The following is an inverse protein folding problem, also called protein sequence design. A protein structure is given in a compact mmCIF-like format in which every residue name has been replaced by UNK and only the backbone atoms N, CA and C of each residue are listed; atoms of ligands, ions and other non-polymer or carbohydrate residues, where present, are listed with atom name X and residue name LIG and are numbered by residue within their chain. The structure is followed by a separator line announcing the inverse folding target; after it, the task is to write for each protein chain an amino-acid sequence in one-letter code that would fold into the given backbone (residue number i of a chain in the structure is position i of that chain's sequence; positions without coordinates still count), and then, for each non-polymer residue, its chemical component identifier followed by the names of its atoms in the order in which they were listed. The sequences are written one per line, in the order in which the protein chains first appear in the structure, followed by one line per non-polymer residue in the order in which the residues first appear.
data_IF_113190183857
#
_entry.id   IF_113190183857
#
_cell.length_a   1.000
_cell.length_b   1.000
_cell.length_c   1.000
_cell.angle_alpha   90.00
_cell.angle_beta   90.00
_cell.angle_gamma   90.00
#
_symmetry.space_group_name_H-M   'P 1'
#
loop_
_entity.id
_entity.type
_entity.pdbx_description
1 polymer ?
#
# COMPACT_ATOMS: atom_id res chain seq x y z
N UNK A 1 -2.54 -7.73 15.80
CA UNK A 1 -1.08 -7.00 15.66
C UNK A 1 -0.40 -8.55 15.55
N UNK A 2 -0.16 -9.28 16.26
CA UNK A 2 0.69 -10.55 15.75
C UNK A 2 0.19 -11.02 15.18
N UNK A 3 -0.80 -10.96 14.24
CA UNK A 3 -0.62 -12.09 12.56
C UNK A 3 -0.11 -11.24 11.55
N UNK A 4 0.15 -9.96 11.29
CA UNK A 4 0.97 -9.02 10.81
C UNK A 4 2.63 -9.31 10.71
N UNK A 5 3.03 -9.46 12.24
CA UNK A 5 4.28 -9.51 12.31
C UNK A 5 4.90 -11.27 11.79
N UNK A 6 3.72 -11.85 12.43
CA UNK A 6 4.09 -13.66 11.87
C UNK A 6 4.04 -13.95 10.28
N UNK A 7 3.41 -12.92 9.46
CA UNK A 7 3.42 -13.00 8.32
C UNK A 7 4.40 -12.63 7.07
N UNK A 8 5.18 -10.98 8.19
CA UNK A 8 6.60 -10.69 7.70
C UNK A 8 7.50 -11.50 8.22
N UNK A 9 7.00 -12.26 9.25
CA UNK A 9 8.47 -13.82 9.42
C UNK A 9 8.28 -14.93 8.41
N UNK A 10 7.14 -15.98 8.27
CA UNK A 10 7.07 -16.66 7.48
C UNK A 10 7.81 -16.33 5.93
N UNK A 11 7.33 -14.97 5.37
CA UNK A 11 8.40 -14.15 4.19
C UNK A 11 9.79 -14.35 3.94
N UNK A 12 10.36 -14.20 5.28
CA UNK A 12 11.71 -14.50 5.88
C UNK A 12 12.48 -15.94 5.27
N UNK A 13 11.60 -16.88 5.65
CA UNK A 13 11.80 -18.41 5.71
C UNK A 13 11.85 -18.79 3.78
N UNK A 14 11.40 -18.40 3.18
CA UNK A 14 10.99 -18.30 1.69
C UNK A 14 11.28 -17.47 0.60
N UNK A 15 13.15 -17.73 0.31
CA UNK A 15 14.10 -16.49 -0.60
C UNK A 15 13.17 -16.42 -1.12
N UNK A 16 12.67 -17.22 -2.43
CA UNK A 16 12.26 -17.60 -3.95
C UNK A 16 10.98 -16.39 -4.02
N UNK A 17 9.91 -16.70 -2.95
CA UNK A 17 8.79 -16.66 -3.05
C UNK A 17 8.81 -14.95 -2.14
N UNK A 18 9.59 -14.43 -1.29
CA UNK A 18 9.84 -13.01 -0.99
C UNK A 18 10.05 -12.08 -2.47
N UNK A 19 11.01 -13.18 -3.14
CA UNK A 19 11.74 -11.72 -4.45
C UNK A 19 10.44 -12.09 -5.18
N UNK A 20 9.59 -12.79 -5.80
CA UNK A 20 8.33 -12.51 -6.25
C UNK A 20 7.23 -11.57 -6.34
N UNK A 21 7.57 -11.65 -4.58
CA UNK A 21 6.49 -10.37 -4.03
C UNK A 21 7.02 -8.89 -4.51
N UNK A 22 8.17 -8.58 -4.05
CA UNK A 22 8.91 -7.85 -4.68
C UNK A 22 8.70 -7.14 -5.95
N UNK A 23 9.08 -8.18 -6.78
CA UNK A 23 8.65 -7.93 -8.30
C UNK A 23 7.36 -7.35 -8.61
N UNK A 24 6.60 -8.42 -7.99
CA UNK A 24 4.81 -7.53 -8.23
C UNK A 24 4.55 -6.34 -7.57
N UNK A 25 5.21 -5.92 -6.38
CA UNK A 25 5.55 -4.71 -6.11
C UNK A 25 5.87 -3.81 -6.36
N UNK A 26 7.00 -3.96 -7.22
CA UNK A 26 7.85 -3.04 -7.92
C UNK A 26 7.14 -2.80 -8.88
N UNK A 27 6.12 -3.59 -9.69
CA UNK A 27 5.31 -3.27 -10.92
C UNK A 27 4.24 -2.07 -10.39
N UNK A 28 4.37 -2.35 -9.88
CA UNK A 28 2.41 -1.52 -8.92
C UNK A 28 2.80 -0.21 -8.41
N UNK A 29 3.99 0.11 -7.52
CA UNK A 29 4.25 1.07 -7.05
C UNK A 29 4.43 2.10 -8.10
N UNK A 30 5.00 2.59 -9.28
CA UNK A 30 4.93 3.49 -10.16
C UNK A 30 3.64 3.99 -10.51
N UNK A 31 2.56 3.29 -10.24
CA UNK A 31 1.25 3.38 -11.18
C UNK A 31 0.71 4.22 -9.76
N UNK A 32 1.05 3.69 -7.79
CA UNK A 32 0.59 4.03 -6.67
C UNK A 32 1.04 5.81 -6.70
N UNK A 33 2.12 5.70 -7.36
CA UNK A 33 3.22 7.39 -6.63
C UNK A 33 2.22 8.36 -8.31
N UNK A 34 2.31 7.77 -9.40
CA UNK A 34 1.75 8.48 -10.43
C UNK A 34 -0.04 9.05 -10.29
N UNK A 35 -0.53 8.30 -10.04
CA UNK A 35 -1.79 8.33 -8.86
C UNK A 35 -2.24 9.57 -8.23
N UNK A 36 -1.26 9.79 -6.98
CA UNK A 36 -0.90 10.56 -6.02
C UNK A 36 -0.30 12.00 -6.71
N UNK A 37 0.58 11.74 -7.28
CA UNK A 37 0.51 13.11 -8.26
C UNK A 37 -0.08 13.74 -9.08
N UNK A 38 -1.11 13.03 -10.01
CA UNK A 38 -1.81 13.48 -10.66
C UNK A 38 -2.91 14.09 -9.91
N UNK A 39 -3.57 13.27 -8.64
CA UNK A 39 -4.85 13.78 -7.80
C UNK A 39 -4.29 14.77 -7.07
N UNK A 40 -3.02 14.43 -6.55
CA UNK A 40 -2.22 16.11 -5.96
C UNK A 40 -2.40 17.29 -6.73
N UNK A 41 -2.03 17.16 -8.11
CA UNK A 41 -1.91 18.17 -9.07
C UNK A 41 -3.24 18.89 -9.19
N UNK A 42 -4.42 17.81 -9.24
CA UNK A 42 -5.70 18.49 -9.39
C UNK A 42 -6.49 19.05 -8.15
N UNK A 43 -5.83 18.90 -6.80
CA UNK A 43 -6.13 19.93 -6.11
C UNK A 43 -5.65 21.06 -6.09
N UNK A 44 -4.18 21.07 -5.92
CA UNK A 44 -3.20 22.68 -6.51
C UNK A 44 -4.29 23.28 -7.56
N UNK A 45 -4.58 22.80 -8.38
CA UNK A 45 -5.09 23.82 -9.44
C UNK A 45 -6.24 24.44 -9.15
N UNK A 46 -7.54 23.58 -8.23
CA UNK A 46 -8.17 24.18 -7.67
C UNK A 46 -8.00 25.03 -6.61
N UNK A 47 -7.27 24.83 -5.74
CA UNK A 47 -6.72 25.61 -4.61
C UNK A 47 -6.27 26.60 -4.61
N UNK A 48 -5.49 26.87 -5.79
CA UNK A 48 -4.33 28.26 -5.59
C UNK A 48 -4.62 29.40 -5.87
N UNK A 49 -6.15 29.61 -5.47
CA UNK A 49 -6.13 31.11 -5.22
C UNK A 49 -7.30 31.23 -3.86
N UNK A 50 -7.68 29.83 -3.19
CA UNK A 50 -8.32 29.72 -1.92
C UNK A 50 -7.66 29.63 -0.42
N UNK A 51 -6.19 28.63 -0.99
CA UNK A 51 -5.43 28.44 0.24
C UNK A 51 -4.44 29.40 -0.15
N UNK A 52 -3.37 29.82 1.44
CA UNK A 52 -2.24 29.99 1.03
C UNK A 52 -1.48 29.89 0.41
N UNK A 53 0.04 30.13 -0.60
CA UNK A 53 0.38 29.59 -1.65
C UNK A 53 1.55 28.50 -1.20
N UNK A 54 1.92 28.52 0.48
CA UNK A 54 2.78 27.59 0.78
C UNK A 54 2.06 26.17 1.33
N UNK A 55 0.75 26.27 1.65
CA UNK A 55 0.18 25.32 1.27
C UNK A 55 -1.18 24.63 0.60
N UNK A 56 -0.61 25.68 -0.53
CA UNK A 56 -1.44 24.70 -1.80
C UNK A 56 -0.91 24.31 -2.92
N UNK A 57 0.08 24.92 -2.86
CA UNK A 57 1.50 24.58 -3.63
C UNK A 57 3.12 24.07 -3.18
N UNK A 58 3.51 24.68 -2.73
CA UNK A 58 4.93 24.42 -1.69
C UNK A 58 4.62 22.67 -1.32
N UNK A 59 3.79 22.89 -0.71
CA UNK A 59 3.38 21.05 0.38
C UNK A 59 3.38 20.34 -0.80
N UNK A 60 2.53 20.11 -1.45
CA UNK A 60 2.00 19.16 -2.75
C UNK A 60 3.11 18.51 -3.37
N UNK A 61 3.70 20.08 -4.02
CA UNK A 61 4.97 19.90 -4.96
C UNK A 61 5.85 19.36 -4.41
N UNK A 62 6.22 19.57 -2.96
CA UNK A 62 7.58 18.95 -2.45
C UNK A 62 7.27 17.08 -2.27
N UNK A 63 6.07 16.83 -2.24
CA UNK A 63 5.46 15.73 -1.74
C UNK A 63 5.70 15.20 -3.34
N UNK A 64 4.96 15.73 -4.13
CA UNK A 64 5.46 14.76 -5.58
C UNK A 64 6.62 14.52 -6.26
N UNK A 65 7.62 15.95 -5.88
CA UNK A 65 8.87 15.51 -5.89
C UNK A 65 9.20 14.59 -5.51
N UNK A 66 8.96 14.02 -3.91
CA UNK A 66 9.48 12.32 -3.34
C UNK A 66 8.68 11.43 -4.36
N UNK A 67 7.53 11.58 -4.28
CA UNK A 67 6.67 10.42 -4.87
C UNK A 67 7.55 10.08 -6.73
N UNK A 68 8.30 11.10 -7.33
CA UNK A 68 9.24 11.07 -8.67
C UNK A 68 10.48 10.43 -8.58
N UNK A 69 11.34 10.81 -7.42
CA UNK A 69 12.21 10.13 -6.82
C UNK A 69 12.65 8.92 -6.78
N UNK A 70 10.88 8.38 -6.04
CA UNK A 70 10.78 7.04 -6.25
C UNK A 70 10.74 6.20 -6.58
N UNK A 71 9.84 6.72 -8.10
CA UNK A 71 9.36 6.12 -8.99
C UNK A 71 11.00 5.85 -9.74
N UNK A 72 11.85 6.95 -9.83
CA UNK A 72 12.77 7.03 -11.00
C UNK A 72 13.78 5.81 -9.88
N UNK A 73 13.97 5.46 -8.29
CA UNK A 73 14.72 4.90 -8.18
C UNK A 73 14.15 3.18 -8.13
N UNK A 74 12.80 2.98 -8.06
CA UNK A 74 12.23 2.01 -8.03
C UNK A 74 12.29 1.43 -9.84
N UNK A 75 12.58 2.20 -10.68
CA UNK A 75 12.55 1.73 -12.03
C UNK A 75 14.51 1.76 -12.83
N UNK A 76 15.54 2.22 -11.93
CA UNK A 76 17.11 1.90 -11.33
C UNK A 76 16.96 0.95 -10.95
N UNK A 77 16.34 0.65 -9.93
CA UNK A 77 17.01 -0.70 -9.16
C UNK A 77 15.89 -1.46 -9.00
N UNK A 78 14.37 -1.79 -9.30
CA UNK A 78 13.68 -2.51 -9.18
C UNK A 78 14.10 -3.58 -9.74
N UNK A 79 14.96 -4.12 -10.76
CA UNK A 79 15.06 -4.60 -11.77
C UNK A 79 16.43 -5.94 -11.15
N UNK A 80 17.17 -5.30 -10.33
CA UNK A 80 18.02 -5.81 -9.86
C UNK A 80 18.14 -7.23 -9.41
N UNK A 81 18.90 -8.69 -9.62
CA UNK A 81 18.62 -9.72 -8.75
C UNK A 81 19.04 -9.24 -7.31
N UNK A 82 17.70 -9.29 -6.34
CA UNK A 82 17.80 -8.92 -5.12
C UNK A 82 18.02 -10.14 -4.51
N UNK A 83 18.81 -10.08 -3.84
CA UNK A 83 19.17 -11.49 -2.33
C UNK A 83 17.93 -10.83 -1.34
N UNK A 84 17.20 -12.35 -1.07
CA UNK A 84 16.12 -12.08 0.08
C UNK A 84 16.59 -11.03 1.03
N UNK A 85 17.47 -10.90 1.91
CA UNK A 85 17.74 -10.05 3.33
C UNK A 85 17.64 -8.45 2.64
N UNK A 86 18.16 -8.36 1.35
CA UNK A 86 18.03 -7.28 0.94
C UNK A 86 16.25 -6.93 0.48
N UNK A 87 15.78 -7.45 0.14
CA UNK A 87 14.21 -7.32 -0.21
C UNK A 87 13.54 -7.58 0.68
N UNK A 88 13.48 -8.10 2.01
CA UNK A 88 13.22 -8.00 2.80
C UNK A 88 13.34 -6.14 3.80
N UNK A 89 14.41 -5.75 3.66
CA UNK A 89 15.09 -4.29 4.79
C UNK A 89 14.21 -3.39 3.14
N UNK A 90 14.21 -3.61 2.15
CA UNK A 90 13.45 -2.80 1.14
C UNK A 90 11.68 -2.84 1.82
N UNK A 91 11.18 -4.15 1.32
CA UNK A 91 9.69 -4.20 1.79
C UNK A 91 9.34 -3.58 3.41
N UNK A 92 10.48 -3.41 4.21
CA UNK A 92 10.02 -2.88 5.58
C UNK A 92 9.87 -1.68 5.45
N UNK A 93 11.55 -0.63 4.52
CA UNK A 93 11.40 0.38 4.49
C UNK A 93 9.81 1.26 3.44
N UNK A 94 9.53 0.39 3.05
CA UNK A 94 8.31 0.47 1.79
C UNK A 94 7.03 1.10 2.88
N UNK A 95 6.92 -0.14 3.78
CA UNK A 95 5.71 0.05 4.83
C UNK A 95 5.87 1.27 5.87
N UNK A 96 7.26 2.00 6.16
CA UNK A 96 7.25 3.18 6.52
C UNK A 96 7.12 4.34 5.77
N UNK A 97 7.62 4.44 5.28
CA UNK A 97 7.32 5.45 3.93
C UNK A 97 6.37 5.53 3.17
N UNK A 98 5.49 4.49 2.92
CA UNK A 98 3.75 4.61 2.72
C UNK A 98 3.32 4.85 3.99
N UNK A 99 3.11 4.55 5.39
CA UNK A 99 2.93 5.39 6.30
C UNK A 99 3.26 6.75 6.36
N UNK A 100 4.17 7.27 6.25
CA UNK A 100 4.71 9.15 6.55
C UNK A 100 3.98 9.03 5.24
N UNK A 101 4.10 9.00 4.37
CA UNK A 101 3.73 9.74 2.90
C UNK A 101 1.84 9.83 3.09
N UNK A 102 1.26 8.72 3.68
CA UNK A 102 -0.23 8.92 3.38
C UNK A 102 -0.05 9.95 4.73
N UNK A 103 0.46 9.84 5.62
CA UNK A 103 0.27 11.03 7.16
C UNK A 103 0.25 11.94 6.49
N UNK A 104 1.15 12.58 5.33
CA UNK A 104 2.05 13.97 5.40
C UNK A 104 0.57 14.31 3.90
N UNK A 105 0.14 13.52 3.42
CA UNK A 105 -1.28 13.82 2.29
C UNK A 105 -2.07 13.89 2.99
N UNK A 106 -2.45 13.41 3.87
CA UNK A 106 -3.86 13.04 4.99
C UNK A 106 -3.62 14.74 5.66
N UNK A 107 -2.56 14.86 6.48
CA UNK A 107 -2.65 16.34 7.31
C UNK A 107 -2.87 17.15 6.05
N UNK A 108 -1.84 17.20 5.00
CA UNK A 108 -2.08 18.34 3.87
C UNK A 108 -3.48 18.48 3.55
N UNK A 109 -4.43 17.07 3.34
CA UNK A 109 -5.73 17.41 2.51
C UNK A 109 -6.42 18.01 3.97
N UNK A 110 -6.26 17.39 4.70
CA UNK A 110 -7.59 18.28 5.98
C UNK A 110 -6.96 19.19 6.23
N UNK A 111 -5.84 19.84 6.40
CA UNK A 111 -5.10 21.44 6.31
C UNK A 111 -5.91 22.20 5.60
N UNK A 112 -6.13 21.71 3.95
CA UNK A 112 -6.64 22.15 3.00
C UNK A 112 -8.16 22.80 2.92
N UNK A 113 -8.54 21.52 3.50
CA UNK A 113 -10.41 21.28 3.25
C UNK A 113 -11.29 22.57 4.48
N UNK A 114 -10.19 23.28 5.16
CA UNK A 114 -10.35 24.61 5.81
C UNK A 114 -10.61 25.80 4.78
N UNK A 115 -10.27 25.72 4.09
CA UNK A 115 -9.81 26.91 3.06
C UNK A 115 -10.94 26.75 1.89
N UNK A 116 -11.41 25.98 1.79
CA UNK A 116 -12.22 25.11 0.73
C UNK A 116 -13.62 25.63 0.96
N UNK A 117 -14.27 26.24 -0.82
CA UNK A 117 -15.57 25.89 -0.71
C UNK A 117 -16.47 24.73 -0.59
N UNK A 118 -18.11 25.02 -0.77
CA UNK A 118 -18.49 23.48 -0.86
C UNK A 118 -17.58 22.12 -2.18
N UNK A 119 -17.62 22.59 -3.09
CA UNK A 119 -17.17 21.83 -4.18
C UNK A 119 -15.46 21.65 -3.64
N UNK A 120 -14.68 22.16 -3.65
CA UNK A 120 -13.50 22.07 -3.15
C UNK A 120 -13.27 21.16 -1.87
N UNK A 121 -14.06 21.72 -1.20
CA UNK A 121 -14.06 20.44 0.22
C UNK A 121 -14.65 18.69 -0.32
N UNK A 122 -15.60 19.01 -1.29
CA UNK A 122 -16.13 18.10 -2.13
C UNK A 122 -14.94 17.26 -2.37
N UNK A 123 -14.10 18.14 -3.64
CA UNK A 123 -12.95 17.55 -4.29
C UNK A 123 -12.01 16.91 -3.35
N UNK A 124 -11.64 17.47 -2.08
CA UNK A 124 -10.78 16.79 -1.02
C UNK A 124 -11.64 15.65 -0.53
N UNK A 125 -12.66 15.55 -0.18
CA UNK A 125 -13.13 14.13 -0.06
C UNK A 125 -13.10 12.47 -1.10
N UNK A 126 -13.41 13.53 -2.09
CA UNK A 126 -13.17 12.66 -3.63
C UNK A 126 -11.76 12.11 -3.58
N UNK A 127 -11.03 13.26 -3.20
CA UNK A 127 -9.18 12.48 -3.33
C UNK A 127 -9.11 11.83 -2.11
N UNK A 128 -9.31 11.89 -0.78
CA UNK A 128 -9.31 10.96 0.38
C UNK A 128 -9.47 9.54 -0.05
N UNK A 129 -11.00 9.99 -0.87
CA UNK A 129 -11.52 7.92 -0.79
C UNK A 129 -10.46 7.72 -2.17
N UNK A 130 -10.55 8.09 -3.31
CA UNK A 130 -10.20 7.51 -4.14
C UNK A 130 -8.45 7.36 -3.92
N UNK A 131 -7.48 8.03 -3.22
CA UNK A 131 -6.46 7.60 -2.97
C UNK A 131 -6.65 6.51 -1.75
N UNK A 132 -6.84 6.79 -1.45
CA UNK A 132 -7.22 5.24 -0.40
C UNK A 132 -7.22 3.90 -1.06
N UNK A 133 -8.41 4.18 -1.55
CA UNK A 133 -8.72 2.36 -2.37
C UNK A 133 -7.71 2.63 -3.66
N UNK A 134 -6.86 3.42 -4.30
CA UNK A 134 -5.90 3.38 -4.66
C UNK A 134 -4.56 2.37 -4.56
N UNK A 135 -3.99 3.09 -2.47
CA UNK A 135 -3.05 2.76 -2.08
C UNK A 135 -3.13 1.33 -1.59
N UNK A 136 -4.51 0.87 -1.43
CA UNK A 136 -4.76 -0.55 -0.98
C UNK A 136 -4.70 -1.83 -2.08
N UNK A 137 -5.41 -0.93 -3.31
CA UNK A 137 -4.90 -1.81 -4.09
C UNK A 137 -2.89 -2.08 -4.38
N UNK A 138 -2.74 -0.86 -4.99
CA UNK A 138 -1.13 -1.07 -5.30
C UNK A 138 -0.12 -1.53 -4.40
N UNK A 139 -1.03 -1.45 -2.80
CA UNK A 139 -0.20 -2.22 -1.98
C UNK A 139 -0.53 -3.64 -1.54
N UNK A 140 -1.41 -4.20 -2.50
CA UNK A 140 -1.93 -5.61 -1.60
C UNK A 140 -0.94 -6.95 -1.36
N UNK A 141 0.26 -6.37 -2.20
CA UNK A 141 1.02 -6.97 -2.24
C UNK A 141 2.59 -6.74 -1.56
N UNK A 142 1.90 -6.37 -0.09
CA UNK A 142 2.46 -5.95 0.99
C UNK A 142 1.61 -5.50 2.06
N UNK A 143 1.13 -6.32 2.49
CA UNK A 143 -0.60 -6.06 3.40
C UNK A 143 -0.46 -5.28 4.92
N UNK A 144 0.81 -5.50 5.37
CA UNK A 144 1.25 -4.07 6.36
C UNK A 144 1.30 -2.93 5.65
N UNK A 145 1.66 -2.59 4.16
CA UNK A 145 1.63 -0.76 4.41
C UNK A 145 0.11 -0.89 3.77
N UNK A 146 -0.30 -2.07 2.98
CA UNK A 146 -2.09 -1.43 2.60
C UNK A 146 -2.88 -1.47 3.66
N UNK A 147 -2.68 -2.19 4.73
CA UNK A 147 -3.48 -2.17 6.64
C UNK A 147 -2.83 -0.87 6.93
N UNK A 148 -1.75 -0.36 6.94
CA UNK A 148 -1.28 0.99 7.27
C UNK A 148 -1.99 2.38 6.90
N UNK A 149 -2.06 2.15 5.44
CA UNK A 149 -2.20 3.48 4.67
C UNK A 149 -4.00 3.87 4.67
N UNK A 150 -4.91 2.65 4.41
CA UNK A 150 -6.15 2.37 5.30
C UNK A 150 -6.58 2.91 5.91
N UNK A 151 -5.81 2.20 7.48
CA UNK A 151 -6.18 3.03 8.71
C UNK A 151 -5.92 4.38 9.21
N UNK A 152 -4.97 4.92 8.49
CA UNK A 152 -4.47 6.24 8.38
C UNK A 152 -5.71 7.04 7.54
N UNK A 153 -5.51 6.89 5.94
CA UNK A 153 -6.67 7.49 5.49
C UNK A 153 -8.07 7.35 5.77
N UNK A 154 -8.38 6.39 6.29
CA UNK A 154 -10.02 6.29 6.59
C UNK A 154 -10.19 6.96 8.14
N UNK A 155 -9.42 7.04 9.12
CA UNK A 155 -9.68 7.36 10.70
C UNK A 155 -9.18 9.02 10.07
N UNK A 156 -8.08 9.71 9.26
CA UNK A 156 -8.76 11.06 8.71
C UNK A 156 -9.93 11.32 8.63
N UNK A 157 -10.47 10.73 7.19
CA UNK A 157 -12.00 11.05 6.48
C UNK A 157 -12.87 10.70 7.62
N UNK A 158 -12.66 9.68 8.42
CA UNK A 158 -14.16 9.96 9.79
C UNK A 158 -13.84 11.12 10.50
N UNK A 159 -12.33 11.68 11.26
CA UNK A 159 -12.52 12.71 12.10
C UNK A 159 -12.16 13.93 11.92
N UNK A 160 -12.32 14.02 10.20
CA UNK A 160 -12.31 15.36 10.05
C UNK A 160 -13.90 15.86 9.68
N UNK A 161 -14.46 14.69 8.65
CA UNK A 161 -16.09 15.06 8.36
C UNK A 161 -17.10 14.44 9.08
N UNK A 162 -16.75 13.70 10.12
CA UNK A 162 -17.93 13.42 11.40
C UNK A 162 -18.43 14.79 12.27
N UNK A 163 -17.07 15.33 12.25
CA UNK A 163 -17.54 16.84 13.18
C UNK A 163 -17.87 17.56 12.06
N UNK A 164 -17.75 17.70 10.57
CA UNK A 164 -17.92 19.13 10.33
C UNK A 164 -18.99 19.44 10.06
N UNK A 165 -20.35 19.01 11.14
CA UNK A 165 -21.88 19.37 10.91
C UNK A 165 -22.36 19.55 9.85
N UNK A 166 -22.30 19.31 8.20
CA UNK A 166 -22.55 19.09 7.62
C UNK A 166 -22.97 17.54 6.99
N UNK A 167 -24.07 17.46 6.94
CA UNK A 167 -24.91 15.93 6.58
C UNK A 167 -24.49 15.05 5.05
N UNK A 168 -23.59 15.88 3.96
CA UNK A 168 -23.65 15.35 3.35
C UNK A 168 -22.10 14.63 3.65
N UNK A 169 -21.15 15.29 4.50
CA UNK A 169 -19.79 14.76 4.79
C UNK A 169 -20.14 13.96 6.21
N UNK A 170 -21.11 14.10 7.01
CA UNK A 170 -21.13 13.17 8.18
C UNK A 170 -21.94 11.86 7.07
N UNK A 171 -22.53 11.76 6.40
CA UNK A 171 -22.87 10.53 5.39
C UNK A 171 -21.77 10.16 4.95
N UNK A 172 -20.98 10.40 4.26
CA UNK A 172 -19.59 10.30 3.66
C UNK A 172 -18.48 9.09 4.81
N UNK A 173 -18.48 10.40 5.45
CA UNK A 173 -17.50 9.69 6.89
C UNK A 173 -18.21 8.69 7.29
N UNK A 174 -19.47 8.17 7.05
CA UNK A 174 -20.17 6.83 7.33
C UNK A 174 -20.25 5.83 6.47
N UNK A 175 -20.43 6.24 5.15
CA UNK A 175 -19.81 5.05 4.60
C UNK A 175 -18.73 4.80 4.31
N UNK A 176 -17.32 5.63 4.42
CA UNK A 176 -16.22 5.06 4.69
C UNK A 176 -16.13 4.14 5.41
N UNK A 177 -16.76 4.54 6.89
CA UNK A 177 -16.23 3.14 8.11
C UNK A 177 -17.31 1.79 7.45
N UNK A 178 -18.33 2.12 6.69
CA UNK A 178 -18.77 1.20 5.90
C UNK A 178 -17.45 -0.13 5.04
N UNK A 179 -17.27 0.77 4.25
CA UNK A 179 -16.04 0.81 3.19
C UNK A 179 -15.10 0.27 3.66
N UNK A 180 -14.58 0.33 5.11
CA UNK A 180 -13.15 -0.01 5.79
C UNK A 180 -13.27 -1.30 5.62
N UNK A 181 -14.40 -2.44 6.23
CA UNK A 181 -14.99 -3.79 6.02
C UNK A 181 -14.59 -4.59 5.07
N UNK A 182 -15.09 -4.37 4.38
CA UNK A 182 -14.75 -5.31 2.83
C UNK A 182 -13.62 -5.37 2.57
N UNK A 183 -12.31 -3.86 2.38
CA UNK A 183 -11.03 -3.65 2.26
C UNK A 183 -10.11 -4.38 3.38
N UNK A 184 -10.48 -4.43 4.76
CA UNK A 184 -10.15 -4.90 5.71
C UNK A 184 -9.93 -6.51 5.18
N UNK A 185 -11.20 -6.95 5.13
CA UNK A 185 -11.47 -8.64 4.41
C UNK A 185 -10.79 -8.74 3.26
N UNK A 186 -10.78 -7.84 1.99
CA UNK A 186 -9.72 -8.08 0.62
C UNK A 186 -8.53 -8.30 1.36
N UNK A 187 -7.70 -7.37 2.13
CA UNK A 187 -6.13 -7.55 2.50
C UNK A 187 -5.77 -8.65 3.29
N UNK A 188 -7.01 -9.27 4.23
CA UNK A 188 -6.97 -10.43 4.83
C UNK A 188 -6.70 -11.38 4.20
N UNK A 189 -8.15 -11.70 3.05
CA UNK A 189 -8.43 -12.50 2.11
C UNK A 189 -6.55 -12.75 1.58
N UNK A 190 -6.20 -11.86 0.89
CA UNK A 190 -5.15 -12.12 0.09
C UNK A 190 -4.03 -12.10 0.93
N UNK A 191 -3.67 -11.75 1.98
CA UNK A 191 -2.56 -12.41 3.28
C UNK A 191 -2.56 -13.90 3.54
N UNK A 192 -4.16 -14.15 3.80
CA UNK A 192 -4.78 -15.65 4.09
C UNK A 192 -4.17 -16.92 2.86
N UNK A 193 -4.79 -16.21 1.92
CA UNK A 193 -4.01 -16.95 0.39
C UNK A 193 -2.64 -17.21 0.42
N UNK A 194 -1.59 -16.16 0.34
CA UNK A 194 -0.96 -15.89 0.39
C UNK A 194 0.32 -16.64 1.40
N UNK A 195 -0.45 -17.18 2.52
CA UNK A 195 0.48 -18.03 3.36
C UNK A 195 -0.09 -19.30 3.19
N UNK A 196 -1.30 -19.71 2.63
CA UNK A 196 -1.70 -21.22 1.65
C UNK A 196 -0.59 -21.11 0.70
N UNK A 197 -0.33 -20.67 -0.14
CA UNK A 197 0.40 -20.82 -1.34
C UNK A 197 1.79 -20.99 -1.00
N UNK A 198 2.40 -20.88 -0.06
CA UNK A 198 3.29 -20.64 0.91
C UNK A 198 4.09 -21.91 1.08
N UNK A 199 2.63 -22.57 2.34
CA UNK A 199 2.54 -23.67 2.64
C UNK A 199 2.85 -25.01 1.70
N UNK A 200 2.13 -24.96 0.71
CA UNK A 200 1.85 -25.37 -0.58
C UNK A 200 3.28 -25.87 -1.16
N UNK A 201 3.82 -25.02 -1.27
CA UNK A 201 5.12 -25.17 -1.81
C UNK A 201 6.44 -26.07 -1.19
N UNK A 202 5.98 -25.96 -0.21
CA UNK A 202 6.85 -26.41 1.36
C UNK A 202 6.70 -27.91 1.19
N UNK A 203 5.14 -27.94 1.23
CA UNK A 203 4.31 -29.41 0.62
C UNK A 203 4.62 -29.90 -0.49
N UNK A 204 4.97 -29.28 -1.70
CA UNK A 204 5.57 -29.74 -2.87
C UNK A 204 6.80 -30.10 -2.87
N UNK A 205 7.81 -29.36 -2.57
CA UNK A 205 8.99 -29.98 -2.31
C UNK A 205 9.04 -30.65 -1.26
N UNK A 206 8.92 -31.10 -0.04
CA UNK A 206 9.34 -32.20 0.29
C UNK A 206 8.58 -33.10 -0.01
N UNK A 207 8.06 -33.64 -0.84
CA UNK A 207 7.48 -34.66 -1.62
C UNK A 207 8.21 -34.52 -3.03
N UNK A 208 8.61 -33.87 -3.65
CA UNK A 208 9.85 -33.75 -4.16
C UNK A 208 11.00 -34.98 -4.20
N UNK A 209 11.44 -34.25 -2.53
CA UNK A 209 12.66 -34.98 -2.30
C UNK A 209 12.43 -36.22 -2.03
N UNK A 210 11.34 -36.66 -1.11
CA UNK A 210 10.86 -37.83 -1.12
C UNK A 210 10.69 -38.99 -2.38
N UNK A 211 10.32 -38.27 -3.71
CA UNK A 211 10.07 -38.90 -4.82
C UNK A 211 11.41 -38.76 -5.67
N UNK A 212 12.46 -37.99 -5.34
CA UNK A 212 13.67 -38.39 -5.85
C UNK A 212 14.62 -39.05 -4.61
N UNK A 213 14.39 -39.36 -3.63
CA UNK A 213 15.10 -40.39 -2.37
C UNK A 213 14.59 -42.00 -2.77
N UNK A 214 13.68 -41.69 -3.16
CA UNK A 214 12.51 -43.32 -3.75
C UNK A 214 13.27 -43.86 -4.76
N UNK A 215 13.22 -42.66 -6.00
CA UNK A 215 14.17 -42.93 -7.31
C UNK A 215 15.46 -43.07 -7.32
N UNK A 216 16.25 -42.75 -6.19
CA UNK A 216 17.67 -43.16 -5.82
C UNK A 216 17.93 -44.59 -5.33
N UNK A 217 16.95 -45.01 -4.74
CA UNK A 217 16.70 -46.54 -3.73
C UNK A 217 16.39 -47.38 -4.62
N UNK A 218 15.38 -47.04 -5.44
CA UNK A 218 14.80 -47.73 -6.83
C UNK A 218 15.94 -48.34 -7.99
N UNK A 219 16.72 -47.12 -7.68
CA UNK A 219 17.79 -47.15 -9.17
C UNK A 219 18.58 -47.89 -8.71
N UNK A 220 19.41 -48.18 -7.45
CA UNK A 220 20.47 -48.63 -6.49
C UNK A 220 19.72 -50.47 -6.78
N UNK A 221 18.74 -50.67 -6.37
CA UNK A 221 18.25 -51.89 -5.83
C UNK A 221 17.77 -52.57 -7.41
N UNK A 222 17.70 -52.13 -8.36
CA UNK A 222 17.67 -52.84 -9.77
C UNK A 222 18.54 -52.87 -10.79
N UNK A 223 20.31 -52.66 -9.65
CA UNK A 223 21.68 -53.44 -10.29
C UNK A 223 21.86 -54.72 -9.22
#
# INVERSE_FOLDING_TARGET
MRNLLSGLRLQKENPTFLVAQYKALASQIPVLYILLIINALAVVITHIHTAPMWLAVYVPVSLSILCVFRIVWWQLHGQDPIDADRAYSVMRRTVVLAGALTLAFGIWAVALYQYGNAYQQGQISYFLVVTGISCVFCLMHLPAAALLTTAITFSFMVVTFMFSGNSVFVATATSVIFLSFPFVRVINSYFRNFAGLVRLTEELGDKQAEAERLNLVNSRNAL
#
